data_IF_516396045894
#
_entry.id   IF_516396045894
#
_cell.length_a   1.000
_cell.length_b   1.000
_cell.length_c   1.000
_cell.angle_alpha   90.00
_cell.angle_beta   90.00
_cell.angle_gamma   90.00
#
_symmetry.space_group_name_H-M   'P 1'
#
loop_
_entity.id
_entity.type
_entity.pdbx_description
1 polymer ?
#
# COMPACT_ATOMS: atom_id res chain seq x y z
N UNK A 1 26.14 -7.67 24.13
CA UNK A 1 24.80 -6.62 23.42
C UNK A 1 23.65 -7.14 22.95
N UNK A 2 22.42 -6.54 22.59
CA UNK A 2 21.68 -6.87 22.20
C UNK A 2 21.63 -6.84 20.40
N UNK A 3 21.16 -7.69 19.50
CA UNK A 3 21.15 -8.11 18.21
C UNK A 3 20.73 -6.54 18.13
N UNK A 4 20.92 -5.79 17.07
CA UNK A 4 20.46 -4.98 16.08
C UNK A 4 19.97 -5.29 14.82
N UNK A 5 18.42 -4.56 15.19
CA UNK A 5 17.24 -5.31 14.28
C UNK A 5 17.57 -3.86 13.65
N UNK A 6 17.31 -3.83 12.01
CA UNK A 6 16.51 -2.53 11.06
C UNK A 6 15.48 -3.42 10.44
N UNK A 7 14.33 -2.03 10.38
CA UNK A 7 13.10 -2.14 9.47
C UNK A 7 13.30 -1.68 8.13
N UNK A 8 12.79 -1.76 7.35
CA UNK A 8 12.33 -0.97 5.73
C UNK A 8 11.34 -1.00 5.76
N UNK A 9 10.52 0.12 6.44
CA UNK A 9 8.96 0.53 5.93
C UNK A 9 8.36 0.56 7.04
N UNK A 10 7.67 1.41 7.78
CA UNK A 10 7.14 1.80 8.64
C UNK A 10 5.43 1.30 8.90
N UNK A 11 4.67 0.93 8.06
CA UNK A 11 3.23 1.38 7.72
C UNK A 11 2.56 0.11 8.69
N UNK A 12 1.98 -0.62 7.73
CA UNK A 12 1.29 -2.34 8.92
C UNK A 12 2.36 -3.18 8.95
N UNK A 13 3.67 -3.78 8.23
CA UNK A 13 4.09 -4.89 9.00
C UNK A 13 5.65 -4.59 9.84
N UNK A 14 6.12 -3.65 9.06
CA UNK A 14 7.34 -3.28 9.83
C UNK A 14 7.06 -2.85 11.47
N UNK A 15 6.20 -1.62 11.47
CA UNK A 15 5.80 -1.05 12.45
C UNK A 15 5.28 -2.31 13.19
N UNK A 16 4.65 -3.10 13.31
CA UNK A 16 3.89 -4.43 13.62
C UNK A 16 5.37 -5.28 14.40
N UNK A 17 6.26 -5.69 13.57
CA UNK A 17 7.39 -6.16 13.88
C UNK A 17 8.01 -5.33 15.24
N UNK A 18 8.23 -4.47 14.80
CA UNK A 18 9.26 -3.13 15.67
C UNK A 18 8.40 -3.15 17.25
N UNK A 19 6.99 -2.57 17.05
CA UNK A 19 6.28 -2.80 18.45
C UNK A 19 6.07 -4.21 19.10
N UNK A 20 6.21 -5.50 18.43
CA UNK A 20 5.70 -6.46 19.26
C UNK A 20 7.27 -6.97 19.61
N UNK A 21 8.27 -6.82 18.42
CA UNK A 21 10.11 -7.80 19.32
C UNK A 21 10.28 -7.06 20.38
N UNK A 22 10.23 -5.47 20.90
CA UNK A 22 10.59 -4.29 21.75
C UNK A 22 9.49 -5.09 22.71
N UNK A 23 8.68 -5.88 22.82
CA UNK A 23 7.71 -6.39 24.01
C UNK A 23 8.60 -7.53 24.26
N UNK A 24 9.02 -8.18 23.13
CA UNK A 24 9.37 -9.81 23.64
C UNK A 24 11.10 -9.71 23.83
N UNK A 25 11.55 -8.70 23.97
CA UNK A 25 13.29 -8.31 23.74
C UNK A 25 13.45 -6.91 23.87
N UNK A 26 13.45 -6.82 25.14
CA UNK A 26 13.59 -5.18 25.38
C UNK A 26 14.93 -4.78 25.37
N UNK A 27 16.55 -5.95 24.94
CA UNK A 27 17.36 -5.31 24.86
C UNK A 27 18.36 -5.14 23.21
N UNK A 28 16.96 -5.18 22.32
CA UNK A 28 17.07 -5.06 21.20
C UNK A 28 17.44 -3.81 21.01
N UNK A 29 18.36 -3.20 19.93
CA UNK A 29 18.22 -1.93 19.68
C UNK A 29 17.21 -2.39 18.07
N UNK A 30 16.04 -1.66 17.72
CA UNK A 30 15.35 -1.77 16.69
C UNK A 30 14.87 0.08 16.35
N UNK A 31 14.96 0.02 14.73
CA UNK A 31 15.17 1.10 14.42
C UNK A 31 14.45 0.91 12.84
N UNK A 32 13.53 1.87 12.98
CA UNK A 32 12.90 1.73 11.01
C UNK A 32 13.43 2.31 10.37
N UNK A 33 13.52 2.47 8.85
CA UNK A 33 13.59 3.46 7.88
C UNK A 33 12.09 3.89 7.08
N UNK A 34 11.94 4.87 7.31
CA UNK A 34 10.21 5.22 6.49
C UNK A 34 10.40 6.22 5.13
N UNK A 35 10.55 5.62 4.09
CA UNK A 35 10.46 6.40 3.06
C UNK A 35 9.62 7.87 2.69
N UNK A 36 8.80 7.53 3.27
CA UNK A 36 7.55 8.73 3.43
C UNK A 36 7.07 9.60 4.86
N UNK A 37 6.15 10.28 4.99
CA UNK A 37 6.62 10.91 6.39
C UNK A 37 5.31 10.27 7.28
N UNK A 38 4.55 9.84 7.15
CA UNK A 38 3.54 9.12 7.95
C UNK A 38 3.60 7.83 8.16
N UNK A 39 3.57 7.42 9.46
CA UNK A 39 3.43 6.21 10.26
C UNK A 39 2.39 5.48 10.21
N UNK A 40 2.39 4.45 10.55
CA UNK A 40 1.71 3.17 10.66
C UNK A 40 -0.16 3.61 10.58
N UNK A 41 -0.49 4.24 9.30
CA UNK A 41 -1.60 4.60 8.91
C UNK A 41 -2.60 3.50 8.97
N UNK A 42 -3.84 3.58 9.37
CA UNK A 42 -5.06 3.03 8.35
C UNK A 42 -5.06 3.05 7.39
N UNK A 43 -4.50 2.54 6.23
CA UNK A 43 -4.34 2.42 4.88
C UNK A 43 -5.80 2.22 4.04
N UNK A 44 -6.68 1.41 5.14
CA UNK A 44 -7.75 0.81 4.37
C UNK A 44 -8.52 2.19 4.77
N UNK A 45 -8.56 3.37 5.54
CA UNK A 45 -9.38 4.30 6.24
C UNK A 45 -9.06 5.42 4.80
N UNK A 46 -8.17 5.41 3.96
CA UNK A 46 -8.02 6.43 2.83
C UNK A 46 -9.23 6.80 2.31
N UNK A 47 -10.32 5.52 1.78
CA UNK A 47 -11.31 6.04 1.19
C UNK A 47 -12.45 6.43 1.85
N UNK A 48 -12.34 6.56 3.23
CA UNK A 48 -13.33 7.13 3.98
C UNK A 48 -13.10 8.55 4.75
N UNK A 49 -11.64 8.91 4.26
CA UNK A 49 -11.12 10.04 4.02
C UNK A 49 -11.07 10.84 3.38
N UNK A 50 -11.25 10.23 2.25
CA UNK A 50 -12.00 10.99 0.67
C UNK A 50 -13.52 11.86 1.16
N UNK A 51 -14.21 10.28 1.16
CA UNK A 51 -15.52 10.30 1.53
C UNK A 51 -15.94 11.27 2.18
N UNK A 52 -15.29 11.56 3.64
CA UNK A 52 -15.06 12.88 4.50
C UNK A 52 -15.86 11.81 5.96
N UNK A 53 -15.88 10.80 5.82
CA UNK A 53 -16.39 9.99 6.87
C UNK A 53 -15.26 9.98 8.22
N UNK A 54 -13.84 9.74 7.58
CA UNK A 54 -13.01 10.33 8.81
C UNK A 54 -12.61 11.93 8.66
N UNK A 55 -12.68 12.78 8.86
CA UNK A 55 -12.77 14.53 8.82
C UNK A 55 -10.97 14.21 7.91
N UNK A 56 -10.27 14.45 8.94
CA UNK A 56 -8.71 14.42 9.21
C UNK A 56 -8.05 13.64 8.82
N UNK A 57 -6.73 13.53 8.27
CA UNK A 57 -5.78 12.36 8.43
C UNK A 57 -4.97 11.74 9.78
N UNK A 58 -4.85 12.49 10.75
CA UNK A 58 -4.82 11.98 12.10
C UNK A 58 -5.66 11.23 12.66
N UNK A 59 -6.90 11.23 12.26
CA UNK A 59 -7.32 10.01 13.15
C UNK A 59 -7.41 8.72 12.09
N UNK A 60 -6.35 8.97 11.10
CA UNK A 60 -6.05 7.23 11.00
C UNK A 60 -4.46 7.18 11.44
N UNK A 61 -4.02 7.93 11.74
CA UNK A 61 -2.77 7.58 12.63
C UNK A 61 -2.67 7.69 14.23
N UNK A 62 -3.87 7.83 14.81
CA UNK A 62 -3.94 7.84 16.43
C UNK A 62 -4.36 6.16 17.19
N UNK A 63 -4.03 6.23 18.01
CA UNK A 63 -4.92 5.20 18.78
C UNK A 63 -6.34 5.33 19.31
N UNK A 64 -6.77 4.46 19.75
CA UNK A 64 -7.95 4.32 20.22
C UNK A 64 -7.88 5.79 21.58
N UNK A 65 -7.25 5.86 22.05
CA UNK A 65 -6.91 6.51 23.20
C UNK A 65 -6.66 7.97 22.90
N UNK A 66 -6.46 8.79 21.16
CA UNK A 66 -6.17 9.72 20.49
C UNK A 66 -5.10 10.27 20.65
N UNK A 67 -3.67 9.30 21.07
CA UNK A 67 -2.42 9.38 20.57
C UNK A 67 -1.64 9.13 19.53
N UNK A 68 -1.75 10.22 18.41
CA UNK A 68 -0.86 9.87 17.23
C UNK A 68 0.57 9.18 16.83
N UNK A 69 0.31 7.90 16.34
CA UNK A 69 1.23 7.36 16.24
C UNK A 69 2.63 7.33 15.01
N UNK A 70 2.91 8.76 15.23
CA UNK A 70 4.24 9.66 15.05
C UNK A 70 5.57 8.63 15.44
N UNK A 71 6.76 9.36 14.85
CA UNK A 71 8.53 9.42 15.36
C UNK A 71 8.77 8.98 16.56
N UNK A 72 7.54 10.06 17.26
CA UNK A 72 7.75 10.57 19.06
C UNK A 72 7.19 9.80 19.49
N UNK A 73 6.33 8.85 19.25
CA UNK A 73 5.26 7.91 19.70
C UNK A 73 6.17 6.66 19.79
N UNK A 74 6.59 6.31 18.92
CA UNK A 74 7.57 5.15 18.50
C UNK A 74 8.67 5.30 19.61
N UNK A 75 9.52 6.49 19.22
CA UNK A 75 10.59 6.52 20.03
C UNK A 75 10.11 6.69 21.93
N UNK A 76 9.14 7.47 22.24
CA UNK A 76 8.79 7.47 23.75
C UNK A 76 8.02 6.34 24.13
N UNK A 77 7.15 5.47 23.47
CA UNK A 77 6.14 5.03 24.13
C UNK A 77 6.82 2.91 23.78
N UNK A 78 7.11 2.85 22.78
CA UNK A 78 7.86 1.68 22.01
C UNK A 78 9.46 1.88 21.95
N UNK A 79 10.06 2.82 22.60
CA UNK A 79 11.63 3.05 22.60
C UNK A 79 12.06 2.40 21.13
N UNK A 80 11.62 2.33 20.20
CA UNK A 80 11.94 2.11 18.47
C UNK A 80 12.47 3.32 18.22
N UNK A 81 13.55 3.49 18.06
CA UNK A 81 13.65 4.56 16.61
C UNK A 81 12.85 4.64 14.87
N UNK A 82 12.81 6.15 14.63
CA UNK A 82 12.00 5.83 13.29
C UNK A 82 12.69 6.91 12.91
N UNK A 83 12.85 6.51 11.47
CA UNK A 83 13.29 7.70 10.47
C UNK A 83 12.66 7.86 9.39
N UNK A 84 12.03 8.90 9.67
CA UNK A 84 11.07 9.11 8.20
C UNK A 84 11.34 9.87 6.90
N UNK A 85 11.13 9.87 5.74
CA UNK A 85 11.88 10.73 4.51
C UNK A 85 13.41 9.77 4.09
N UNK A 86 13.44 8.58 5.00
CA UNK A 86 14.50 7.63 4.90
C UNK A 86 14.27 6.49 3.54
N UNK A 87 14.52 6.57 2.04
CA UNK A 87 14.72 5.67 1.29
C UNK A 87 15.90 4.89 1.16
N UNK A 88 15.71 3.61 1.67
CA UNK A 88 16.56 2.69 1.33
C UNK A 88 16.97 1.92 -0.05
N UNK A 89 18.04 2.29 -0.09
CA UNK A 89 18.72 2.01 -1.68
C UNK A 89 19.07 1.07 -2.29
N UNK A 90 20.26 0.54 -1.15
CA UNK A 90 20.91 -0.45 -1.24
C UNK A 90 21.31 -1.00 0.11
N UNK A 91 21.28 -2.84 -0.08
CA UNK A 91 21.96 -3.79 1.14
C UNK A 91 22.97 -4.08 0.06
N UNK A 92 24.33 -4.10 1.44
CA UNK A 92 25.19 -4.90 1.53
C UNK A 92 24.99 -6.15 2.45
N UNK A 93 24.93 -6.94 1.56
CA UNK A 93 24.88 -8.45 2.61
C UNK A 93 25.98 -8.79 3.26
N UNK A 94 27.29 -8.82 2.93
CA UNK A 94 28.60 -9.13 3.41
C UNK A 94 28.75 -8.62 4.38
N UNK A 95 28.83 -6.76 4.25
CA UNK A 95 28.69 -5.62 5.16
C UNK A 95 27.86 -5.70 6.08
N UNK A 96 26.87 -6.08 6.14
CA UNK A 96 25.49 -6.25 7.05
C UNK A 96 24.97 -4.67 6.46
N UNK A 97 25.13 -3.80 5.89
CA UNK A 97 24.65 -2.15 5.71
C UNK A 97 23.44 -2.45 4.72
N UNK A 98 22.78 -1.59 5.64
CA UNK A 98 21.64 -0.77 4.41
C UNK A 98 22.01 0.59 3.87
N UNK A 99 22.41 1.18 2.92
CA UNK A 99 21.98 2.69 2.58
C UNK A 99 21.13 3.03 2.11
N UNK A 100 20.57 4.57 2.47
CA UNK A 100 19.26 4.96 2.54
C UNK A 100 19.86 6.39 2.21
N UNK A 101 18.75 7.18 1.27
CA UNK A 101 18.69 8.86 1.14
C UNK A 101 17.90 9.38 1.74
N UNK A 102 18.06 10.45 2.92
CA UNK A 102 17.24 10.98 3.04
C UNK A 102 16.69 12.26 1.88
N UNK A 103 15.30 11.78 2.18
CA UNK A 103 14.61 12.17 0.57
C UNK A 103 14.65 13.75 0.41
N UNK A 104 14.61 14.70 1.73
CA UNK A 104 14.68 16.11 1.83
C UNK A 104 16.12 16.87 1.22
N UNK A 105 17.21 16.30 1.64
CA UNK A 105 18.24 16.78 1.40
C UNK A 105 19.22 15.79 0.31
N UNK A 106 19.16 14.58 -0.02
CA UNK A 106 19.70 13.78 -0.77
C UNK A 106 20.99 13.33 0.30
N UNK A 107 21.38 13.42 0.96
CA UNK A 107 22.20 12.97 1.90
C UNK A 107 22.23 11.52 2.12
N UNK A 108 23.44 10.70 1.42
CA UNK A 108 23.04 9.08 1.94
C UNK A 108 23.90 8.98 3.45
N UNK A 109 22.96 7.72 3.94
CA UNK A 109 23.52 7.38 4.88
C UNK A 109 23.50 5.98 5.18
N UNK A 110 24.35 5.33 6.08
CA UNK A 110 24.51 4.04 6.15
C UNK A 110 23.99 3.43 7.65
N UNK A 111 23.27 1.97 7.40
CA UNK A 111 22.66 1.66 8.65
C UNK A 111 23.50 0.38 8.95
N UNK A 112 24.43 0.05 9.73
CA UNK A 112 24.72 -1.56 9.71
C UNK A 112 23.36 -2.33 10.68
N UNK A 113 23.21 -3.36 10.35
CA UNK A 113 21.95 -4.50 10.83
C UNK A 113 23.15 -6.24 11.51
N UNK A 114 22.29 -6.68 12.09
CA UNK A 114 22.23 -7.82 12.80
C UNK A 114 21.88 -8.73 12.11
N UNK A 115 20.27 -7.83 12.25
CA UNK A 115 18.90 -8.75 11.23
C UNK A 115 17.99 -7.86 10.68
N UNK A 116 17.90 -7.71 9.33
CA UNK A 116 17.53 -6.96 8.66
C UNK A 116 15.93 -7.07 8.31
N UNK A 117 14.47 -6.89 8.66
CA UNK A 117 13.21 -6.76 7.78
C UNK A 117 12.79 -5.80 6.74
N UNK A 118 12.77 -6.71 5.49
CA UNK A 118 11.95 -5.66 4.52
C UNK A 118 10.22 -6.23 4.70
N UNK A 119 10.07 -4.85 5.02
CA UNK A 119 8.26 -4.50 4.62
C UNK A 119 7.95 -3.68 3.67
N UNK A 120 8.50 -3.02 2.24
CA UNK A 120 8.70 -2.64 1.70
C UNK A 120 7.38 -2.20 0.92
N UNK A 121 6.54 -3.10 1.29
CA UNK A 121 5.07 -2.72 0.34
C UNK A 121 5.15 -3.40 -1.08
N UNK A 122 4.12 -2.66 -1.32
CA UNK A 122 3.63 -3.05 -2.76
C UNK A 122 3.70 -0.92 -3.47
N UNK A 123 3.55 -0.92 -4.27
CA UNK A 123 3.23 0.06 -5.36
C UNK A 123 1.87 -0.30 -6.58
N UNK A 124 0.93 1.16 -6.56
CA UNK A 124 0.18 0.58 -7.58
C UNK A 124 0.65 0.75 -9.15
N UNK A 125 -0.18 -0.14 -9.13
CA UNK A 125 0.43 -0.02 -11.20
C UNK A 125 -0.76 0.95 -11.83
N UNK A 126 0.47 1.87 -12.36
CA UNK A 126 -0.48 2.76 -13.48
C UNK A 126 -0.05 2.55 -14.75
N UNK A 127 -1.19 1.99 -15.47
CA UNK A 127 -0.86 1.46 -17.07
C UNK A 127 -0.24 2.54 -17.91
N UNK A 128 0.71 2.24 -18.46
CA UNK A 128 1.88 2.97 -19.25
C UNK A 128 0.34 3.35 -20.88
N UNK A 129 -0.81 4.11 -20.14
CA UNK A 129 -1.63 4.79 -21.32
C UNK A 129 -1.62 6.10 -21.93
N UNK A 130 -1.85 6.49 -22.83
CA UNK A 130 -1.63 7.94 -23.42
C UNK A 130 -1.86 9.05 -22.29
N UNK A 131 -1.57 9.73 -22.08
CA UNK A 131 -2.19 11.09 -20.62
C UNK A 131 -2.37 10.59 -19.18
N UNK A 132 -1.62 9.17 -19.28
CA UNK A 132 -1.74 8.91 -17.71
C UNK A 132 -0.90 9.50 -16.68
N UNK A 133 -0.02 10.35 -17.16
CA UNK A 133 0.16 11.20 -16.43
C UNK A 133 0.10 13.24 -16.37
N UNK A 134 -1.64 13.24 -16.98
CA UNK A 134 -2.35 14.21 -16.47
C UNK A 134 -2.94 14.69 -15.13
N UNK A 135 -2.80 16.05 -14.36
CA UNK A 135 -3.46 16.15 -13.27
C UNK A 135 -5.12 15.40 -13.25
N UNK A 136 -5.17 15.16 -12.12
CA UNK A 136 -6.72 14.16 -12.18
C UNK A 136 -6.68 12.99 -12.77
N UNK A 137 -5.30 12.90 -13.20
CA UNK A 137 -5.43 10.68 -12.97
C UNK A 137 -4.00 10.30 -11.91
N UNK A 138 -4.73 9.91 -10.60
CA UNK A 138 -4.28 9.33 -9.82
C UNK A 138 -4.40 7.99 -9.20
N UNK A 139 -3.72 7.10 -8.44
CA UNK A 139 -4.38 6.00 -7.39
C UNK A 139 -4.63 6.51 -6.50
N UNK A 140 -5.22 5.60 -5.44
CA UNK A 140 -5.66 5.80 -4.26
C UNK A 140 -4.61 4.73 -3.21
N UNK A 141 -3.54 5.38 -2.90
CA UNK A 141 -2.59 4.47 -1.87
C UNK A 141 -1.97 5.17 -0.85
N UNK A 142 -1.34 6.69 -0.96
CA UNK A 142 -0.48 6.55 0.27
C UNK A 142 -2.11 7.84 0.79
N UNK A 143 -1.70 8.37 2.17
CA UNK A 143 -2.09 9.64 2.70
C UNK A 143 -2.29 10.73 1.79
N UNK A 144 -1.12 11.33 1.13
CA UNK A 144 -0.85 12.34 0.13
C UNK A 144 -1.64 12.27 -1.43
N UNK A 145 -2.07 11.01 -1.45
CA UNK A 145 -3.09 10.81 -2.73
C UNK A 145 -4.73 11.43 -2.40
N UNK A 146 -4.97 10.39 -1.11
CA UNK A 146 -6.06 11.01 -0.15
C UNK A 146 -6.52 12.14 0.36
N UNK A 147 -4.86 13.10 0.69
CA UNK A 147 -5.28 14.57 0.66
C UNK A 147 -5.71 15.42 -0.57
N UNK A 148 -5.01 15.10 -1.53
CA UNK A 148 -4.81 15.97 -2.69
C UNK A 148 -6.76 15.21 -3.34
N UNK A 149 -6.82 14.32 -3.36
CA UNK A 149 -8.44 13.92 -3.73
C UNK A 149 -9.52 14.93 -3.10
N UNK A 150 -9.14 14.58 -1.77
CA UNK A 150 -10.05 14.99 -0.48
C UNK A 150 -10.50 16.97 -1.06
N UNK A 151 -8.85 17.57 -1.13
CA UNK A 151 -8.70 18.88 -1.29
C UNK A 151 -9.91 19.23 -2.75
N UNK A 152 -9.57 18.74 -3.77
CA UNK A 152 -10.16 18.84 -5.24
C UNK A 152 -11.87 18.95 -4.61
N UNK A 153 -12.12 17.33 -3.98
CA UNK A 153 -13.77 17.42 -4.06
C UNK A 153 -13.68 19.11 -3.15
N UNK A 154 -13.58 18.64 -1.75
CA UNK A 154 -13.86 19.90 -1.03
C UNK A 154 -14.24 21.71 -1.72
N UNK A 155 -13.04 22.07 -2.59
CA UNK A 155 -13.06 22.45 -3.74
C UNK A 155 -14.15 23.09 -4.56
N UNK A 156 -15.30 21.66 -4.91
CA UNK A 156 -16.12 21.88 -5.78
C UNK A 156 -15.68 21.04 -7.54
N UNK A 157 -14.17 20.94 -7.28
CA UNK A 157 -13.81 20.80 -8.27
C UNK A 157 -13.82 19.89 -9.64
N UNK A 158 -14.67 18.77 -9.00
CA UNK A 158 -15.01 17.14 -9.11
C UNK A 158 -16.45 16.84 -9.21
N UNK A 159 -16.99 17.09 -10.27
CA UNK A 159 -18.28 16.87 -10.34
C UNK A 159 -18.52 15.14 -11.21
N UNK A 160 -17.39 14.53 -11.82
CA UNK A 160 -17.65 13.45 -12.46
C UNK A 160 -16.34 12.28 -12.07
N UNK A 161 -16.41 11.71 -12.15
CA UNK A 161 -15.26 10.77 -11.70
C UNK A 161 -15.29 9.27 -12.43
N UNK A 162 -14.12 8.93 -12.75
CA UNK A 162 -14.23 7.20 -13.56
C UNK A 162 -12.87 6.88 -12.81
N UNK A 163 -13.59 5.46 -12.57
CA UNK A 163 -12.66 4.68 -11.67
C UNK A 163 -12.53 3.33 -12.06
N UNK A 164 -10.56 3.10 -12.61
CA UNK A 164 -10.55 2.50 -13.47
C UNK A 164 -10.29 0.92 -12.73
N UNK A 165 -10.87 -0.60 -12.56
CA UNK A 165 -10.82 -1.11 -12.05
C UNK A 165 -12.11 -1.12 -10.81
N UNK A 166 -12.63 -2.53 -10.88
CA UNK A 166 -13.74 -2.64 -9.71
C UNK A 166 -13.24 -3.85 -9.20
N UNK A 167 -11.89 -3.36 -8.43
CA UNK A 167 -11.64 -4.46 -7.13
C UNK A 167 -11.87 -3.53 -5.57
N UNK A 168 -11.30 -3.84 -4.73
CA UNK A 168 -11.85 -3.65 -3.09
C UNK A 168 -11.14 -1.96 -3.34
N UNK A 169 -10.16 -1.78 -3.68
CA UNK A 169 -9.79 -0.18 -3.61
C UNK A 169 -10.58 0.63 -4.60
N UNK A 170 -11.29 -0.09 -5.79
CA UNK A 170 -11.74 0.97 -6.44
C UNK A 170 -13.51 1.00 -6.27
N UNK A 171 -13.64 0.05 -5.56
CA UNK A 171 -15.15 0.07 -5.37
C UNK A 171 -15.57 1.17 -3.93
N UNK A 172 -14.38 0.96 -2.73
CA UNK A 172 -14.69 1.83 -1.54
C UNK A 172 -14.25 3.29 -1.80
N UNK A 173 -13.59 3.31 -3.04
CA UNK A 173 -13.24 4.62 -3.35
C UNK A 173 -14.67 5.66 -4.36
N UNK A 174 -15.28 4.55 -5.24
CA UNK A 174 -16.28 4.69 -5.83
C UNK A 174 -17.55 5.13 -4.91
N UNK A 175 -17.96 4.31 -4.01
CA UNK A 175 -18.81 4.58 -2.68
C UNK A 175 -18.20 5.97 -2.00
N UNK A 176 -17.18 6.42 -2.04
CA UNK A 176 -16.85 7.81 -1.19
C UNK A 176 -16.94 8.84 -2.02
N UNK A 177 -16.64 8.22 -3.24
CA UNK A 177 -17.13 9.89 -4.57
C UNK A 177 -18.23 10.20 -4.28
N UNK A 178 -19.63 8.49 -4.80
CA UNK A 178 -20.86 9.11 -4.28
C UNK A 178 -21.18 9.48 -3.39
N UNK A 179 -20.91 9.19 -2.15
CA UNK A 179 -21.45 10.10 -0.78
C UNK A 179 -21.06 11.38 -1.15
N UNK A 180 -20.17 12.03 -1.81
CA UNK A 180 -19.79 13.23 -2.38
C UNK A 180 -20.14 13.92 -2.94
N UNK A 181 -21.77 12.86 -3.67
CA UNK A 181 -22.42 13.71 -4.72
C UNK A 181 -21.51 14.06 -6.33
N UNK A 182 -20.45 13.48 -6.49
CA UNK A 182 -20.08 13.35 -7.42
C UNK A 182 -20.59 12.17 -8.44
N UNK A 183 -20.67 12.30 -9.99
CA UNK A 183 -21.24 11.46 -10.54
C UNK A 183 -19.93 10.59 -11.17
N UNK A 184 -20.49 8.86 -10.71
CA UNK A 184 -19.13 7.79 -10.50
C UNK A 184 -19.48 7.19 -11.20
N UNK A 185 -18.69 6.63 -12.99
CA UNK A 185 -18.35 5.39 -13.47
C UNK A 185 -17.22 4.34 -13.08
N UNK A 186 -17.46 3.89 -13.00
CA UNK A 186 -16.19 2.55 -12.36
C UNK A 186 -16.81 1.87 -13.96
N UNK A 187 -15.32 1.32 -14.28
CA UNK A 187 -14.93 0.51 -15.66
C UNK A 187 -14.21 -0.45 -15.32
N UNK A 188 -14.47 -1.46 -15.78
CA UNK A 188 -13.80 -3.11 -15.07
C UNK A 188 -13.48 -3.53 -16.51
N UNK A 189 -12.31 -4.39 -16.86
CA UNK A 189 -11.82 -4.94 -18.17
C UNK A 189 -12.15 -6.40 -18.03
N UNK A 190 -12.92 -6.77 -16.92
CA UNK A 190 -13.11 -8.05 -16.29
C UNK A 190 -14.65 -8.63 -16.37
N UNK A 191 -15.46 -9.26 -16.64
CA UNK A 191 -17.09 -9.51 -16.46
C UNK A 191 -18.01 -8.59 -15.66
N UNK A 192 -17.38 -9.00 -14.39
CA UNK A 192 -18.20 -8.59 -13.30
C UNK A 192 -17.09 -7.63 -12.27
N UNK A 193 -17.63 -6.81 -11.17
CA UNK A 193 -16.99 -6.41 -9.96
C UNK A 193 -15.94 -7.46 -9.14
N UNK A 194 -15.10 -7.69 -8.68
CA UNK A 194 -14.15 -7.97 -7.94
C UNK A 194 -14.03 -9.66 -8.40
N UNK A 195 -13.92 -9.69 -9.15
CA UNK A 195 -13.87 -10.90 -10.30
C UNK A 195 -12.58 -11.88 -9.77
N UNK A 196 -11.68 -11.68 -9.32
CA UNK A 196 -10.22 -12.34 -8.33
C UNK A 196 -10.92 -12.69 -7.30
N UNK A 197 -11.77 -12.57 -6.70
CA UNK A 197 -12.85 -12.88 -5.23
C UNK A 197 -13.98 -13.53 -4.88
N UNK A 198 -14.61 -13.00 -6.15
CA UNK A 198 -16.37 -14.07 -6.14
C UNK A 198 -16.29 -14.53 -7.63
N UNK A 199 -17.65 -15.78 -6.89
CA UNK A 199 -18.32 -16.00 -8.46
C UNK A 199 -18.79 -15.23 -8.96
N UNK A 200 -19.13 -15.78 -10.54
CA UNK A 200 -19.80 -14.44 -11.59
C UNK A 200 -21.67 -14.15 -10.60
N UNK A 201 -22.16 -15.24 -10.16
CA UNK A 201 -23.18 -15.09 -9.18
C UNK A 201 -23.31 -13.70 -8.24
N UNK A 202 -22.11 -13.89 -7.53
CA UNK A 202 -22.07 -12.78 -6.08
C UNK A 202 -21.75 -11.29 -7.35
N UNK A 203 -20.55 -11.37 -8.13
CA UNK A 203 -20.11 -10.51 -8.99
C UNK A 203 -21.46 -10.02 -9.90
N UNK A 204 -21.97 -10.75 -9.63
CA UNK A 204 -23.76 -9.81 -10.38
C UNK A 204 -24.68 -9.29 -9.59
N UNK A 205 -24.66 -9.50 -8.36
CA UNK A 205 -25.33 -9.00 -6.80
C UNK A 205 -24.30 -7.60 -6.83
N UNK A 206 -23.26 -7.68 -6.56
CA UNK A 206 -22.42 -6.45 -6.73
C UNK A 206 -22.32 -5.52 -7.30
N UNK A 207 -22.88 -6.31 -8.56
CA UNK A 207 -22.88 -5.12 -9.93
C UNK A 207 -24.44 -4.47 -10.06
N UNK A 208 -25.46 -5.23 -9.53
CA UNK A 208 -26.28 -4.19 -9.15
C UNK A 208 -26.47 -3.88 -8.10
N UNK A 209 -26.01 -3.93 -7.12
CA UNK A 209 -26.18 -3.02 -6.10
C UNK A 209 -25.01 -1.67 -6.43
N UNK A 210 -23.96 -1.66 -7.05
CA UNK A 210 -23.36 -0.37 -7.79
C UNK A 210 -24.53 0.24 -8.14
N UNK A 211 -25.15 -0.32 -9.14
CA UNK A 211 -26.44 0.51 -9.62
C UNK A 211 -27.41 1.06 -8.91
N UNK A 212 -27.94 0.94 -8.46
CA UNK A 212 -28.52 0.63 -7.50
C UNK A 212 -28.10 2.19 -6.66
N UNK A 213 -27.00 2.25 -6.49
CA UNK A 213 -26.31 3.17 -5.54
C UNK A 213 -25.63 4.66 -6.77
N UNK A 214 -26.50 4.48 -7.99
CA UNK A 214 -26.32 5.27 -8.93
C UNK A 214 -25.18 5.76 -9.49
N UNK A 215 -24.07 4.21 -9.32
CA UNK A 215 -23.00 3.70 -10.14
C UNK A 215 -22.80 3.43 -11.47
N UNK A 216 -22.81 4.56 -12.14
CA UNK A 216 -22.40 3.41 -13.88
C UNK A 216 -21.34 2.60 -13.74
N UNK A 217 -21.74 1.27 -13.67
CA UNK A 217 -20.89 0.18 -13.84
C UNK A 217 -21.00 -0.20 -15.51
N UNK A 218 -19.76 -0.57 -16.07
CA UNK A 218 -19.16 -0.53 -16.94
C UNK A 218 -18.42 -2.19 -17.00
N UNK A 219 -18.68 -3.46 -16.94
CA UNK A 219 -18.19 -4.50 -17.09
C UNK A 219 -17.74 -4.83 -18.42
N UNK A 220 -16.47 -5.40 -18.97
CA UNK A 220 -15.68 -6.17 -20.44
C UNK A 220 -15.22 -4.80 -20.96
N UNK A 221 -15.21 -3.57 -20.47
CA UNK A 221 -14.59 -2.15 -20.88
C UNK A 221 -13.04 -1.81 -20.88
N UNK A 222 -12.49 -1.89 -22.02
CA UNK A 222 -11.02 -1.09 -21.46
C UNK A 222 -10.64 -0.26 -22.04
N UNK A 223 -10.34 0.87 -20.78
CA UNK A 223 -9.46 2.27 -21.31
C UNK A 223 -7.94 2.14 -21.54
N UNK A 224 -8.27 2.68 -22.69
CA UNK A 224 -7.39 3.63 -23.62
C UNK A 224 -6.50 4.04 -23.45
N UNK A 225 -6.35 4.97 -22.42
CA UNK A 225 -6.23 6.42 -22.69
C UNK A 225 -7.11 7.55 -21.68
N UNK A 226 -6.05 8.55 -21.63
CA UNK A 226 -6.90 10.02 -20.72
C UNK A 226 -6.73 11.04 -21.61
N UNK A 227 -7.79 11.72 -21.73
CA UNK A 227 -8.06 12.73 -22.60
C UNK A 227 -8.08 14.48 -21.88
N UNK A 228 -7.02 15.42 -22.27
CA UNK A 228 -6.39 16.49 -21.56
C UNK A 228 -7.30 17.86 -21.73
N UNK A 229 -7.76 18.74 -21.26
CA UNK A 229 -7.93 19.41 -21.99
C UNK A 229 -7.36 20.74 -21.18
N UNK A 230 -6.40 21.54 -21.85
CA UNK A 230 -5.88 22.34 -20.91
C UNK A 230 -4.70 22.03 -19.63
N UNK A 231 -4.07 20.99 -19.96
CA UNK A 231 -3.37 20.69 -19.12
C UNK A 231 -3.74 19.82 -18.36
N UNK A 232 -4.81 19.58 -17.73
CA UNK A 232 -5.94 18.94 -17.14
C UNK A 232 -6.69 17.71 -17.54
N UNK A 233 -6.98 16.64 -16.78
CA UNK A 233 -7.69 15.62 -17.44
C UNK A 233 -9.08 16.23 -17.42
N UNK A 234 -9.81 15.73 -19.10
CA UNK A 234 -11.14 16.18 -19.21
C UNK A 234 -12.15 14.60 -19.55
N UNK A 235 -11.72 13.81 -19.72
CA UNK A 235 -12.24 12.35 -19.81
C UNK A 235 -11.35 10.98 -19.95
N UNK A 236 -12.05 9.98 -19.72
CA UNK A 236 -11.12 8.62 -19.88
C UNK A 236 -12.20 7.97 -21.14
N UNK A 237 -10.58 7.54 -21.98
CA UNK A 237 -11.12 6.96 -23.71
C UNK A 237 -10.91 5.54 -23.29
N UNK A 238 -12.37 4.78 -23.33
CA UNK A 238 -12.73 3.68 -23.38
C UNK A 238 -13.05 3.28 -24.72
N UNK A 239 -13.36 1.97 -25.30
CA UNK A 239 -13.38 1.58 -26.73
C UNK A 239 -14.66 2.12 -27.44
N UNK A 240 -14.63 2.97 -28.26
CA UNK A 240 -15.47 3.68 -28.90
C UNK A 240 -16.38 5.05 -28.25
N UNK A 241 -15.55 5.55 -27.26
CA UNK A 241 -16.27 6.32 -26.70
C UNK A 241 -15.18 7.43 -25.58
N UNK A 242 -15.28 8.85 -25.21
CA UNK A 242 -14.77 9.41 -24.36
C UNK A 242 -15.81 9.31 -23.00
N UNK A 243 -15.44 8.84 -22.22
CA UNK A 243 -16.44 9.43 -20.86
C UNK A 243 -16.01 10.58 -19.78
N UNK A 244 -16.78 12.02 -19.54
CA UNK A 244 -16.56 13.02 -18.93
C UNK A 244 -15.95 12.69 -17.68
N UNK A 245 -14.88 13.35 -17.16
CA UNK A 245 -14.17 13.14 -15.63
C UNK A 245 -13.43 14.32 -15.28
N UNK A 246 -12.95 14.58 -14.40
CA UNK A 246 -11.96 15.57 -13.69
C UNK A 246 -11.29 14.89 -13.05
N UNK A 247 -11.61 13.83 -12.62
CA UNK A 247 -11.29 12.56 -11.72
C UNK A 247 -10.85 11.70 -12.14
N UNK A 248 -9.91 10.82 -12.33
CA UNK A 248 -9.91 9.37 -13.04
C UNK A 248 -8.55 8.45 -11.89
N UNK A 249 -9.57 7.52 -11.21
CA UNK A 249 -9.15 7.17 -10.40
C UNK A 249 -8.62 5.50 -10.57
N UNK A 250 -7.07 5.37 -10.52
CA UNK A 250 -6.66 4.08 -11.58
C UNK A 250 -6.31 3.30 -10.28
N UNK A 251 -7.31 2.23 -10.14
CA UNK A 251 -7.50 0.86 -9.47
C UNK A 251 -7.24 -0.33 -10.08
N UNK A 252 -6.01 -0.20 -11.09
CA UNK A 252 -6.31 -2.01 -11.78
C UNK A 252 -5.26 -2.82 -10.72
N UNK A 253 -4.65 -2.77 -9.70
CA UNK A 253 -3.73 -3.54 -8.55
C UNK A 253 -2.62 -2.98 -8.53
N UNK A 254 -1.75 -3.65 -7.90
CA UNK A 254 -0.55 -3.71 -7.26
C UNK A 254 0.32 -4.07 -7.50
N UNK A 255 1.46 -3.78 -7.65
CA UNK A 255 3.41 -4.89 -7.35
C UNK A 255 3.71 -4.79 -6.59
N UNK A 256 4.30 -5.58 -5.74
CA UNK A 256 5.60 -5.63 -4.79
C UNK A 256 7.05 -4.78 -5.14
N UNK A 257 7.03 -4.25 -4.13
CA UNK A 257 8.69 -3.21 -4.12
C UNK A 257 9.57 -3.97 -3.45
N UNK A 258 10.42 -5.12 -4.93
CA UNK A 258 11.19 -6.22 -4.72
C UNK A 258 12.55 -5.75 -4.93
N UNK A 259 13.00 -4.75 -5.74
CA UNK A 259 13.99 -3.81 -6.24
C UNK A 259 15.11 -4.37 -5.04
N UNK A 260 14.69 -3.38 -3.87
CA UNK A 260 16.01 -3.68 -3.08
C UNK A 260 16.61 -4.84 -2.46
N UNK A 261 15.53 -5.92 -2.58
CA UNK A 261 16.04 -7.31 -2.20
C UNK A 261 16.57 -7.96 -3.20
N UNK A 262 15.62 -7.59 -4.52
CA UNK A 262 15.93 -8.44 -6.08
C UNK A 262 17.67 -8.18 -6.51
N UNK A 263 18.03 -6.87 -5.81
CA UNK A 263 19.33 -5.97 -6.41
C UNK A 263 20.70 -6.83 -5.08
N UNK A 264 19.92 -6.90 -3.97
CA UNK A 264 21.08 -7.94 -3.19
C UNK A 264 20.98 -9.07 -3.19
N UNK A 265 20.09 -10.10 -4.16
CA UNK A 265 20.69 -10.97 -4.60
C UNK A 265 19.84 -11.80 -3.46
N UNK A 266 18.76 -11.47 -3.25
CA UNK A 266 17.64 -12.23 -2.58
C UNK A 266 16.59 -13.15 -3.60
N UNK A 267 15.73 -14.01 -3.29
CA UNK A 267 15.06 -14.94 -4.12
C UNK A 267 13.62 -14.10 -4.33
N UNK A 268 13.43 -13.78 -5.28
CA UNK A 268 12.46 -13.73 -5.84
C UNK A 268 11.02 -14.54 -6.49
N UNK A 269 10.34 -15.09 -5.79
CA UNK A 269 9.30 -15.91 -6.42
C UNK A 269 8.21 -15.98 -7.47
N UNK A 270 7.96 -16.46 -8.31
CA UNK A 270 7.32 -16.28 -9.51
C UNK A 270 6.33 -15.85 -9.78
N UNK A 271 5.56 -15.26 -8.93
CA UNK A 271 4.37 -14.39 -8.74
C UNK A 271 5.02 -12.78 -8.23
N UNK A 272 5.93 -12.50 -8.20
CA UNK A 272 7.56 -11.24 -8.14
C UNK A 272 7.25 -10.98 -6.84
N UNK A 273 6.69 -11.16 -5.93
CA UNK A 273 7.25 -11.11 -4.28
C UNK A 273 8.34 -11.80 -4.10
N UNK A 274 8.90 -11.16 -2.75
CA UNK A 274 10.33 -11.93 -1.89
C UNK A 274 9.94 -13.04 -1.75
N UNK A 275 10.44 -14.18 -1.90
CA UNK A 275 10.55 -15.21 -1.60
C UNK A 275 10.50 -15.45 -0.10
N UNK A 276 9.74 -16.10 0.98
CA UNK A 276 10.01 -16.53 2.19
C UNK A 276 9.36 -17.72 2.57
N UNK A 277 10.07 -18.31 3.75
CA UNK A 277 9.15 -19.32 4.53
C UNK A 277 7.77 -19.27 5.23
N UNK A 278 7.58 -20.08 6.44
CA UNK A 278 6.90 -19.57 7.20
C UNK A 278 6.94 -18.86 7.92
N UNK A 279 7.72 -18.54 8.91
CA UNK A 279 8.53 -17.83 9.47
C UNK A 279 9.02 -16.59 8.93
N UNK A 280 8.95 -15.84 8.05
CA UNK A 280 9.34 -14.80 7.31
C UNK A 280 10.24 -14.34 7.01
N UNK A 281 11.50 -15.88 7.09
CA UNK A 281 12.74 -15.65 6.68
C UNK A 281 13.19 -15.91 5.23
N UNK A 282 13.98 -14.61 4.44
CA UNK A 282 14.41 -15.14 2.91
C UNK A 282 15.27 -16.13 2.81
N UNK A 283 16.16 -16.03 1.51
CA UNK A 283 17.42 -16.78 1.02
C UNK A 283 18.49 -16.29 1.84
N UNK A 284 18.38 -15.39 2.84
CA UNK A 284 19.40 -15.05 3.58
C UNK A 284 18.71 -15.34 4.94
N UNK A 285 19.31 -16.50 6.08
CA UNK A 285 18.43 -16.08 7.26
C UNK A 285 19.05 -15.02 7.98
N UNK A 286 19.74 -14.21 7.91
CA UNK A 286 20.02 -12.91 8.69
C UNK A 286 18.63 -12.09 8.44
N UNK A 287 17.97 -12.39 7.20
CA UNK A 287 16.92 -11.00 6.29
C UNK A 287 15.29 -11.71 6.27
N UNK A 288 14.70 -10.87 6.90
CA UNK A 288 13.23 -11.41 7.06
C UNK A 288 12.42 -10.45 5.98
N UNK A 289 11.16 -11.24 5.63
CA UNK A 289 10.56 -9.97 4.81
C UNK A 289 8.95 -10.52 5.35
N UNK A 290 8.11 -9.33 4.85
CA UNK A 290 6.70 -9.79 5.27
C UNK A 290 5.85 -8.13 4.62
N UNK A 291 4.51 -8.52 4.46
CA UNK A 291 3.41 -7.30 4.30
C UNK A 291 3.19 -8.16 2.50
N UNK A 292 3.04 -6.95 1.93
CA UNK A 292 2.74 -7.07 0.44
C UNK A 292 3.61 -7.06 -0.47
N UNK A 293 5.20 -6.92 0.28
CA UNK A 293 5.98 -7.00 -1.06
C UNK A 293 6.24 -8.85 -1.13
N UNK A 294 6.04 -9.47 -0.22
CA UNK A 294 6.37 -11.17 -0.20
C UNK A 294 5.53 -11.90 -0.75
N UNK A 295 6.10 -12.94 -1.18
CA UNK A 295 4.74 -14.08 -1.75
C UNK A 295 5.59 -15.26 -0.87
N UNK A 296 3.93 -15.93 -0.42
CA UNK A 296 3.81 -17.21 0.52
C UNK A 296 2.90 -18.06 0.11
N UNK A 297 2.70 -19.15 1.08
CA UNK A 297 1.73 -19.83 0.29
C UNK A 297 0.44 -19.64 1.19
N UNK A 298 -0.31 -20.61 0.70
CA UNK A 298 -1.85 -20.60 1.08
C UNK A 298 -2.18 -21.79 1.65
N UNK A 299 -2.47 -21.32 3.02
CA UNK A 299 -2.55 -22.76 4.12
C UNK A 299 -3.25 -23.92 3.81
N UNK A 300 -4.22 -23.74 3.64
CA UNK A 300 -5.64 -25.06 2.56
C UNK A 300 -4.93 -25.51 1.27
N UNK A 301 -4.56 -25.04 0.42
CA UNK A 301 -4.08 -25.58 -0.95
C UNK A 301 -2.51 -25.62 -0.99
N UNK A 302 -1.76 -24.86 -0.43
CA UNK A 302 -0.48 -25.40 -0.43
C UNK A 302 -0.32 -24.24 -1.80
N UNK A 303 -0.94 -23.43 -2.74
CA UNK A 303 -0.85 -22.63 -3.53
C UNK A 303 0.44 -21.25 -3.33
N UNK A 304 1.02 -20.79 -4.21
CA UNK A 304 1.62 -19.71 -3.71
C UNK A 304 0.94 -18.84 -4.04
N UNK A 305 0.71 -17.86 -3.08
CA UNK A 305 -0.12 -16.57 -3.57
C UNK A 305 0.44 -15.22 -3.25
N UNK A 306 -0.08 -14.49 -3.58
CA UNK A 306 0.16 -12.68 -2.68
C UNK A 306 -1.03 -12.66 -2.39
N UNK A 307 -1.21 -11.84 -1.09
CA UNK A 307 -2.22 -11.12 -0.63
C UNK A 307 -1.93 -9.68 0.39
N UNK A 308 -1.67 -8.82 -1.07
CA UNK A 308 -1.73 -7.44 -0.17
C UNK A 308 -2.99 -6.99 0.13
N UNK A 309 -2.75 -7.56 1.79
CA UNK A 309 -3.60 -7.14 2.60
C UNK A 309 -2.88 -6.50 4.20
N UNK A 310 -3.36 -5.34 5.14
CA UNK A 310 -3.12 -5.01 6.16
C UNK A 310 -3.20 -6.45 7.58
N UNK A 311 -4.56 -7.11 7.03
CA UNK A 311 -4.78 -7.88 8.15
C UNK A 311 -3.51 -9.34 7.80
N UNK A 312 -3.41 -9.43 6.55
CA UNK A 312 -2.36 -10.48 6.43
C UNK A 312 -0.72 -9.53 6.58
N UNK A 313 -0.20 -8.44 6.62
CA UNK A 313 0.56 -7.79 6.91
C UNK A 313 1.03 -7.61 7.96
N UNK A 314 -0.25 -7.98 9.37
CA UNK A 314 -0.13 -7.55 10.15
C UNK A 314 0.28 -8.92 11.38
N UNK A 315 -0.02 -10.07 10.32
CA UNK A 315 -0.10 -11.28 11.29
C UNK A 315 1.42 -11.59 10.63
N UNK A 316 1.95 -11.25 9.27
CA UNK A 316 3.20 -11.46 9.30
C UNK A 316 4.04 -11.28 10.08
N UNK A 317 4.06 -9.55 10.31
CA UNK A 317 4.63 -8.51 11.41
C UNK A 317 4.65 -8.98 12.74
N UNK A 318 3.80 -10.30 13.01
CA UNK A 318 3.87 -10.45 14.06
C UNK A 318 4.80 -11.91 14.10
N UNK A 319 4.36 -12.83 13.04
CA UNK A 319 5.34 -13.93 12.87
C UNK A 319 6.80 -14.01 13.53
N UNK A 320 7.10 -12.90 12.16
CA UNK A 320 8.46 -12.16 12.38
C UNK A 320 9.53 -12.09 13.30
N UNK A 321 8.42 -11.07 13.83
CA UNK A 321 9.01 -10.30 15.43
C UNK A 321 9.04 -11.77 16.27
N UNK A 322 8.36 -12.80 16.29
CA UNK A 322 8.48 -13.80 17.50
C UNK A 322 9.41 -14.15 16.71
N UNK A 323 10.35 -15.27 16.14
CA UNK A 323 11.04 -15.29 15.02
C UNK A 323 12.62 -14.55 15.61
N UNK A 324 12.27 -13.54 15.00
CA UNK A 324 13.41 -12.94 15.38
C UNK A 324 14.02 -12.56 16.71
N UNK A 325 12.91 -12.87 17.51
CA UNK A 325 13.09 -12.93 19.41
C UNK A 325 13.36 -14.14 19.55
N UNK A 326 13.68 -15.35 18.90
CA UNK A 326 13.90 -16.80 19.11
C UNK A 326 12.52 -17.53 19.44
N UNK A 327 11.70 -17.44 19.35
CA UNK A 327 10.47 -18.10 19.47
C UNK A 327 10.20 -18.68 18.21
N UNK A 328 9.67 -20.07 17.95
CA UNK A 328 9.59 -20.92 16.82
C UNK A 328 8.14 -20.41 16.75
N UNK A 329 7.51 -19.91 15.84
CA UNK A 329 6.17 -19.91 15.46
C UNK A 329 5.62 -19.88 13.84
#
# INVERSE_FOLDING_TARGET
MGKNVLVVGGVACGAKVAARLRRLDPERTIRILEKGDTLSYAACGLPFLVGGTVPELKDLITTPVGVVRDAHFFRAVKDVEVLTGHLATRIDRAARVVTAVETATGEEKSFPYDQLVLATGASPVLPPLPGADLPGVTPLWNPSDALSMKQALDAGSVREAVVVGAGLVGLEAAEALVERGVKVTVVELLGHPLAALLDRDFGALMAQALRAAGVDFRSGTRVTGFEGEKGVLSGVRVEGEVIPAQLALVAVGVRPNVQLARDAGLEIGALGGILVDRQGRTSDPDIFAGGDCVQTFHALTGATVRQPMGSTANRQGRVIADNLAGLDT
#
